data_IF_587897211109
#
_entry.id   IF_587897211109
#
_cell.length_a   1.000
_cell.length_b   1.000
_cell.length_c   1.000
_cell.angle_alpha   90.00
_cell.angle_beta   90.00
_cell.angle_gamma   90.00
#
_symmetry.space_group_name_H-M   'P 1'
#
loop_
_entity.id
_entity.type
_entity.pdbx_description
1 polymer ?
#
# COMPACT_ATOMS: atom_id res chain seq x y z
N UNK A 1 31.44 31.65 20.96
CA UNK A 1 32.34 31.98 19.77
C UNK A 1 32.46 30.73 18.38
N UNK A 2 32.35 29.57 18.79
CA UNK A 2 32.42 28.96 17.46
C UNK A 2 30.75 28.57 17.41
N UNK A 3 29.61 28.63 18.25
CA UNK A 3 28.28 28.26 17.87
C UNK A 3 27.86 29.57 16.80
N UNK A 4 28.31 30.68 16.42
CA UNK A 4 27.77 31.34 15.59
C UNK A 4 28.58 31.42 14.21
N UNK A 5 29.94 30.67 14.11
CA UNK A 5 29.90 30.58 12.63
C UNK A 5 29.49 29.46 12.30
N UNK A 6 29.06 28.14 12.97
CA UNK A 6 28.10 26.92 12.96
C UNK A 6 27.05 27.46 11.84
N UNK A 7 26.58 28.56 12.93
CA UNK A 7 25.46 28.92 12.29
C UNK A 7 25.09 29.81 10.36
N UNK A 8 26.74 30.54 10.32
CA UNK A 8 26.88 31.51 9.68
C UNK A 8 27.38 30.21 8.58
N UNK A 9 27.85 29.10 8.82
CA UNK A 9 28.02 28.10 7.47
C UNK A 9 26.57 27.81 6.83
N UNK A 10 25.92 27.52 7.64
CA UNK A 10 24.43 26.30 7.35
C UNK A 10 23.74 27.41 6.87
N UNK A 11 23.87 29.38 7.26
CA UNK A 11 22.84 29.77 6.53
C UNK A 11 23.55 30.68 5.47
N UNK A 12 24.88 30.16 4.78
CA UNK A 12 25.63 30.28 3.93
C UNK A 12 25.49 29.58 2.80
N UNK A 13 25.22 28.00 3.11
CA UNK A 13 25.09 27.28 2.50
C UNK A 13 23.19 27.15 1.91
N UNK A 14 22.64 27.40 2.65
CA UNK A 14 21.14 27.75 2.17
C UNK A 14 20.87 29.15 1.76
N UNK A 15 21.54 29.96 1.53
CA UNK A 15 21.53 30.92 0.94
C UNK A 15 22.27 31.19 -0.47
N UNK A 16 22.72 30.20 -0.97
CA UNK A 16 23.14 29.49 -2.53
C UNK A 16 22.23 29.07 -3.42
N UNK A 17 20.73 28.73 -2.69
CA UNK A 17 19.62 28.00 -2.82
C UNK A 17 18.42 29.06 -3.82
N UNK A 18 18.96 30.11 -3.81
CA UNK A 18 18.28 31.23 -4.36
C UNK A 18 18.42 31.46 -6.00
N UNK A 19 18.58 30.57 -6.62
CA UNK A 19 18.57 30.60 -8.12
C UNK A 19 17.26 30.01 -8.29
N UNK A 20 16.47 30.63 -9.03
CA UNK A 20 15.27 30.76 -10.05
C UNK A 20 14.64 29.44 -9.39
N UNK A 21 13.50 29.36 -8.15
CA UNK A 21 12.66 28.36 -7.65
C UNK A 21 11.71 28.24 -9.25
N UNK A 22 12.06 26.89 -9.73
CA UNK A 22 11.48 25.71 -10.68
C UNK A 22 10.35 24.98 -10.58
N UNK A 23 9.28 24.52 -10.72
CA UNK A 23 8.52 23.35 -9.75
C UNK A 23 9.17 22.06 -10.59
N UNK A 24 9.45 21.80 -9.28
CA UNK A 24 9.75 20.21 -9.79
C UNK A 24 8.86 18.91 -11.06
N UNK A 25 8.03 19.89 -11.30
CA UNK A 25 6.77 19.42 -11.65
C UNK A 25 5.83 20.51 -12.96
N UNK A 26 5.25 19.57 -14.17
CA UNK A 26 5.16 20.62 -15.45
C UNK A 26 3.82 19.78 -15.76
N UNK A 27 2.44 21.00 -16.15
CA UNK A 27 1.61 20.42 -16.54
C UNK A 27 1.62 20.47 -18.07
N UNK A 28 1.13 19.27 -18.38
CA UNK A 28 1.39 19.02 -20.44
C UNK A 28 0.59 18.94 -21.24
N UNK A 29 -0.93 19.12 -20.89
CA UNK A 29 -1.71 19.86 -21.69
C UNK A 29 -3.09 19.39 -21.04
N UNK A 30 -4.20 20.25 -21.48
CA UNK A 30 -5.49 20.40 -21.08
C UNK A 30 -6.42 19.14 -21.48
N UNK A 31 -6.19 18.29 -22.59
CA UNK A 31 -7.25 17.43 -22.82
C UNK A 31 -7.39 15.94 -21.97
N UNK A 32 -8.32 16.48 -20.47
CA UNK A 32 -8.49 15.64 -19.67
C UNK A 32 -9.25 13.66 -20.26
N UNK A 33 -8.26 13.04 -20.08
CA UNK A 33 -8.81 11.46 -20.55
C UNK A 33 -8.44 11.00 -19.37
N UNK A 34 -9.44 10.05 -18.69
CA UNK A 34 -9.25 9.23 -16.90
C UNK A 34 -8.49 8.38 -17.52
N UNK A 35 -8.27 7.53 -18.67
CA UNK A 35 -7.77 6.34 -19.56
C UNK A 35 -6.42 6.50 -19.17
N UNK A 36 -5.40 8.25 -19.32
CA UNK A 36 -4.35 8.86 -18.69
C UNK A 36 -4.15 8.47 -17.67
N UNK A 37 -4.37 8.31 -16.41
CA UNK A 37 -4.37 8.00 -15.51
C UNK A 37 -3.68 6.21 -15.45
N UNK A 38 -4.48 5.65 -16.13
CA UNK A 38 -3.75 4.19 -16.04
C UNK A 38 -2.29 3.72 -16.01
N UNK A 39 -1.37 5.21 -16.64
CA UNK A 39 -0.18 4.38 -17.09
C UNK A 39 0.80 5.83 -16.43
N UNK A 40 2.41 5.39 -16.28
CA UNK A 40 2.66 6.27 -16.39
C UNK A 40 4.13 6.71 -17.32
N UNK A 41 4.14 7.88 -18.00
CA UNK A 41 5.36 7.74 -19.29
C UNK A 41 6.38 8.21 -18.95
N UNK A 42 7.59 7.65 -19.24
CA UNK A 42 9.03 8.28 -18.67
C UNK A 42 9.04 8.82 -20.34
N UNK A 43 10.21 10.15 -19.94
CA UNK A 43 10.42 11.03 -20.98
C UNK A 43 11.44 11.04 -21.56
N UNK A 44 11.79 10.05 -22.07
CA UNK A 44 13.05 9.82 -23.08
C UNK A 44 12.84 9.94 -24.14
N UNK A 45 14.04 10.14 -25.35
CA UNK A 45 13.20 10.24 -26.54
C UNK A 45 13.23 9.73 -27.42
N UNK A 46 12.36 8.53 -27.14
CA UNK A 46 11.07 8.07 -27.13
C UNK A 46 10.21 7.23 -26.55
N UNK A 47 9.05 7.71 -25.65
CA UNK A 47 8.88 7.86 -24.76
C UNK A 47 7.99 6.73 -24.45
N UNK A 48 8.89 5.84 -23.09
CA UNK A 48 8.47 4.46 -22.62
C UNK A 48 7.36 4.75 -22.29
N UNK A 49 6.82 3.56 -22.50
CA UNK A 49 5.10 3.83 -21.58
C UNK A 49 5.12 2.51 -20.74
N UNK A 50 5.07 3.00 -19.31
CA UNK A 50 5.34 1.89 -18.43
C UNK A 50 4.01 1.83 -17.61
N UNK A 51 3.38 0.96 -17.63
CA UNK A 51 2.05 0.25 -17.12
C UNK A 51 2.64 0.27 -15.54
N UNK A 52 1.06 0.51 -14.66
CA UNK A 52 1.11 0.29 -13.48
C UNK A 52 1.21 -1.40 -13.09
N UNK A 53 0.85 -1.82 -14.20
CA UNK A 53 1.37 -3.40 -14.62
C UNK A 53 2.87 -4.18 -14.69
N UNK A 54 4.01 -2.99 -14.64
CA UNK A 54 5.41 -3.14 -14.39
C UNK A 54 5.79 -3.62 -13.18
N UNK A 55 6.57 -5.02 -13.09
CA UNK A 55 6.53 -4.86 -12.24
C UNK A 55 8.01 -4.79 -11.59
N UNK A 56 8.43 -4.74 -10.48
CA UNK A 56 9.74 -4.00 -10.10
C UNK A 56 11.28 -4.92 -10.42
N UNK A 57 10.78 -6.06 -10.38
CA UNK A 57 12.38 -6.20 -11.49
C UNK A 57 12.21 -6.01 -12.87
N UNK A 58 10.62 -6.05 -13.92
CA UNK A 58 10.75 -5.03 -15.34
C UNK A 58 11.44 -4.03 -14.98
N UNK A 59 10.82 -2.59 -13.96
CA UNK A 59 11.22 -1.36 -14.01
C UNK A 59 13.08 -1.72 -13.72
N UNK A 60 13.79 -2.76 -12.79
CA UNK A 60 15.15 -2.60 -13.05
C UNK A 60 15.77 -2.70 -14.76
N UNK A 61 15.13 -3.84 -14.88
CA UNK A 61 16.00 -4.15 -16.29
C UNK A 61 15.52 -3.08 -17.05
N UNK A 62 14.59 -2.05 -16.92
CA UNK A 62 14.92 -0.80 -18.03
C UNK A 62 15.51 0.20 -17.44
N UNK A 63 16.73 -0.14 -16.49
CA UNK A 63 17.39 0.90 -15.86
C UNK A 63 17.77 2.23 -16.53
N UNK A 64 16.15 3.14 -15.46
CA UNK A 64 16.03 3.94 -15.67
C UNK A 64 15.98 4.93 -14.42
N UNK A 65 17.15 5.17 -13.81
CA UNK A 65 16.53 4.85 -12.33
C UNK A 65 17.44 3.91 -11.22
N UNK A 66 17.92 4.38 -10.10
CA UNK A 66 18.77 3.55 -8.97
C UNK A 66 18.41 3.40 -8.04
N UNK A 67 18.67 2.43 -7.27
CA UNK A 67 18.51 2.29 -5.53
C UNK A 67 18.99 2.79 -4.96
N UNK A 68 18.48 3.67 -3.62
CA UNK A 68 18.73 4.24 -2.79
C UNK A 68 18.14 3.99 -1.51
N UNK A 69 19.35 3.68 -0.93
CA UNK A 69 18.41 3.61 1.18
C UNK A 69 19.04 4.61 1.99
N UNK A 70 17.50 5.55 2.63
CA UNK A 70 17.57 6.82 3.47
C UNK A 70 17.94 6.07 4.37
N UNK A 71 18.38 7.37 5.13
CA UNK A 71 18.99 7.26 6.82
C UNK A 71 17.87 6.44 7.88
N UNK A 72 16.60 5.62 7.49
CA UNK A 72 15.81 5.08 8.42
C UNK A 72 15.78 3.70 7.88
N UNK A 73 16.59 3.60 6.77
CA UNK A 73 16.41 1.45 6.76
C UNK A 73 15.84 1.77 4.95
N UNK A 74 14.89 3.02 5.25
CA UNK A 74 14.25 2.79 3.93
C UNK A 74 14.55 2.51 2.55
N UNK A 75 14.62 1.82 1.22
CA UNK A 75 14.77 1.68 0.19
C UNK A 75 14.16 2.16 -0.85
N UNK A 76 14.19 3.25 -2.04
CA UNK A 76 13.49 4.12 -2.51
C UNK A 76 14.29 3.87 -4.12
N UNK A 77 13.48 3.50 -5.21
CA UNK A 77 14.17 3.46 -6.78
C UNK A 77 13.70 4.94 -6.72
N UNK A 78 14.65 5.94 -7.09
CA UNK A 78 14.66 6.94 -7.72
C UNK A 78 14.97 6.95 -9.40
N UNK A 79 13.99 7.84 -9.90
CA UNK A 79 14.27 8.06 -11.06
C UNK A 79 15.05 8.84 -12.09
N UNK A 80 16.28 8.59 -12.73
CA UNK A 80 17.28 9.23 -13.22
C UNK A 80 16.48 10.45 -14.55
N UNK A 81 15.09 9.87 -15.03
CA UNK A 81 14.41 10.67 -15.82
C UNK A 81 13.31 11.53 -15.31
N UNK A 82 12.96 12.19 -15.88
CA UNK A 82 11.58 12.92 -16.06
C UNK A 82 10.19 11.54 -15.83
N UNK A 83 9.30 11.14 -14.81
CA UNK A 83 8.40 10.60 -15.13
C UNK A 83 6.81 11.08 -15.37
N UNK A 84 6.03 11.13 -16.38
CA UNK A 84 5.26 11.69 -16.20
C UNK A 84 3.38 10.71 -16.18
N UNK A 85 2.19 11.17 -14.71
CA UNK A 85 1.42 10.58 -14.24
C UNK A 85 0.34 11.42 -14.93
N UNK A 86 -0.50 11.21 -15.76
CA UNK A 86 -1.67 12.22 -16.21
C UNK A 86 -1.17 12.57 -17.30
N UNK A 87 -1.47 14.04 -16.58
CA UNK A 87 -1.24 15.05 -17.48
C UNK A 87 0.13 16.19 -16.48
N UNK A 88 1.00 15.61 -15.56
CA UNK A 88 1.94 16.07 -14.37
C UNK A 88 3.43 15.31 -14.55
N UNK A 89 3.94 15.74 -15.36
CA UNK A 89 5.52 15.58 -15.56
C UNK A 89 6.47 15.79 -14.14
N UNK A 90 6.97 14.73 -13.73
CA UNK A 90 7.78 14.98 -12.56
C UNK A 90 9.18 15.09 -12.54
N UNK A 91 10.35 15.81 -12.16
CA UNK A 91 11.73 15.76 -12.76
C UNK A 91 12.35 14.76 -11.38
N UNK A 92 11.63 14.59 -10.45
CA UNK A 92 12.11 13.86 -9.14
C UNK A 92 11.15 13.01 -8.37
N UNK A 93 10.77 11.36 -9.12
CA UNK A 93 9.88 11.10 -8.72
C UNK A 93 10.64 9.44 -8.14
N UNK A 94 10.09 9.13 -7.23
CA UNK A 94 10.58 7.68 -6.56
C UNK A 94 9.89 6.82 -6.08
N UNK A 95 10.20 5.52 -6.35
CA UNK A 95 9.46 4.66 -5.45
C UNK A 95 9.92 4.27 -4.16
N UNK A 96 8.53 3.64 -3.46
CA UNK A 96 9.12 2.87 -2.33
C UNK A 96 9.65 1.74 -2.39
N UNK A 97 10.24 0.97 -2.29
CA UNK A 97 11.12 -0.29 -3.03
C UNK A 97 10.51 -1.24 -1.94
N UNK A 98 9.78 -2.09 -1.96
CA UNK A 98 9.01 -2.73 -0.95
C UNK A 98 9.14 -4.12 -1.35
N UNK A 99 10.43 -4.93 -1.54
CA UNK A 99 10.56 -6.12 -2.41
C UNK A 99 10.39 -7.49 -1.93
N UNK A 100 9.35 -7.30 -1.39
CA UNK A 100 8.67 -8.54 -0.87
C UNK A 100 8.56 -9.91 -1.99
N UNK A 101 8.16 -9.38 -3.46
CA UNK A 101 8.15 -9.98 -4.47
C UNK A 101 8.63 -9.01 -5.40
N UNK A 102 9.45 -9.20 -6.16
CA UNK A 102 10.31 -8.63 -7.56
C UNK A 102 9.13 -8.74 -8.89
N UNK A 103 8.62 -9.80 -8.62
CA UNK A 103 7.30 -9.71 -9.46
C UNK A 103 5.72 -9.41 -9.28
N UNK A 104 5.92 -8.50 -8.04
CA UNK A 104 4.78 -7.80 -7.89
C UNK A 104 4.85 -6.45 -8.43
N UNK A 105 3.70 -5.94 -9.27
CA UNK A 105 3.68 -4.56 -9.85
C UNK A 105 3.84 -3.34 -9.20
N UNK A 106 4.33 -2.50 -9.06
CA UNK A 106 5.14 -1.43 -8.46
C UNK A 106 3.70 -1.12 -7.78
N UNK A 107 3.38 -0.75 -6.73
CA UNK A 107 2.28 -0.28 -5.91
C UNK A 107 2.47 1.29 -5.44
N UNK A 108 3.65 1.76 -4.85
CA UNK A 108 3.33 3.05 -4.52
C UNK A 108 4.57 3.92 -4.71
N UNK A 109 4.17 5.20 -5.59
CA UNK A 109 5.05 6.12 -6.63
C UNK A 109 4.67 7.57 -5.46
N UNK A 110 6.28 7.94 -4.82
CA UNK A 110 6.17 9.19 -4.61
C UNK A 110 6.83 10.01 -5.11
N UNK A 111 5.96 11.33 -5.09
CA UNK A 111 6.82 12.44 -5.61
C UNK A 111 7.23 13.61 -4.37
N UNK A 112 8.29 13.74 -3.90
CA UNK A 112 8.35 14.51 -2.64
C UNK A 112 8.81 15.80 -3.42
N UNK A 113 8.60 17.12 -3.39
CA UNK A 113 8.63 18.01 -3.84
C UNK A 113 8.95 19.49 -2.28
N UNK A 114 10.07 19.75 -2.30
CA UNK A 114 10.43 20.93 -1.72
C UNK A 114 10.85 22.21 -2.11
N UNK A 115 10.11 22.91 -1.05
CA UNK A 115 10.04 24.21 -1.82
C UNK A 115 11.20 25.16 -0.83
N UNK A 116 11.98 25.64 -1.76
CA UNK A 116 12.91 26.78 -1.50
C UNK A 116 12.71 27.52 -0.32
N UNK A 117 11.25 28.19 -0.09
CA UNK A 117 10.66 29.36 0.97
C UNK A 117 9.13 28.79 1.31
N UNK A 118 8.77 29.54 2.06
CA UNK A 118 7.42 28.82 2.47
C UNK A 118 6.18 29.21 1.52
N UNK A 119 6.05 28.33 0.84
CA UNK A 119 4.83 28.84 -0.16
C UNK A 119 3.91 27.18 -0.30
N UNK A 120 3.01 27.28 0.21
CA UNK A 120 2.04 25.98 -0.33
C UNK A 120 1.57 26.16 -2.11
N UNK A 121 1.86 27.02 -2.28
CA UNK A 121 1.84 27.56 -3.82
C UNK A 121 1.94 25.96 -4.49
N UNK A 122 2.72 25.26 -4.23
CA UNK A 122 2.69 23.71 -4.92
C UNK A 122 1.99 22.76 -4.62
N UNK A 123 1.53 22.69 -3.17
CA UNK A 123 0.35 21.92 -2.69
C UNK A 123 -0.94 22.50 -3.29
N UNK A 124 -1.42 23.59 -3.47
CA UNK A 124 -2.47 24.37 -4.10
C UNK A 124 -2.46 24.52 -5.72
N UNK A 125 -1.35 24.61 -6.28
CA UNK A 125 -1.04 24.27 -7.76
C UNK A 125 -1.36 22.84 -7.97
N UNK A 126 -0.66 21.55 -7.58
CA UNK A 126 -1.17 20.05 -7.56
C UNK A 126 -2.61 20.15 -7.22
N UNK A 127 -2.99 20.27 -6.17
CA UNK A 127 -4.44 20.48 -5.78
C UNK A 127 -5.37 20.80 -6.69
N UNK A 128 -5.41 21.91 -7.49
CA UNK A 128 -5.78 22.63 -8.40
C UNK A 128 -5.81 21.73 -9.99
N UNK A 129 -4.83 21.12 -9.80
CA UNK A 129 -4.98 20.00 -11.33
C UNK A 129 -5.41 18.79 -11.11
N UNK A 130 -5.48 18.53 -9.88
CA UNK A 130 -5.95 17.70 -9.34
C UNK A 130 -7.43 17.10 -9.24
N UNK A 131 -8.03 18.71 -9.15
CA UNK A 131 -9.17 18.95 -8.93
C UNK A 131 -10.17 18.63 -10.45
N UNK A 132 -9.11 18.78 -11.19
CA UNK A 132 -9.67 18.77 -12.69
C UNK A 132 -10.69 17.81 -12.94
N UNK A 133 -9.94 16.59 -12.20
CA UNK A 133 -10.34 14.77 -12.54
C UNK A 133 -11.57 14.67 -11.44
N UNK A 134 -12.02 15.38 -10.67
CA UNK A 134 -13.07 15.40 -9.81
C UNK A 134 -14.30 14.67 -10.34
N UNK A 135 -14.67 15.15 -11.49
CA UNK A 135 -16.13 14.85 -12.56
C UNK A 135 -15.63 13.14 -12.74
N UNK A 136 -14.53 12.55 -12.75
CA UNK A 136 -14.42 10.96 -12.97
C UNK A 136 -13.49 10.33 -11.27
N UNK A 137 -13.52 10.97 -10.27
CA UNK A 137 -12.82 10.61 -9.61
C UNK A 137 -14.10 10.57 -8.28
N UNK A 138 -13.64 9.79 -7.36
CA UNK A 138 -14.36 10.05 -5.81
C UNK A 138 -13.65 10.81 -4.79
N UNK A 139 -13.68 12.00 -4.14
CA UNK A 139 -12.94 12.51 -3.18
C UNK A 139 -13.30 12.07 -1.85
N UNK A 140 -11.95 11.15 -1.58
CA UNK A 140 -12.08 10.63 -0.28
C UNK A 140 -12.05 11.47 1.19
N UNK A 141 -12.67 11.56 2.13
CA UNK A 141 -12.30 11.81 3.37
C UNK A 141 -12.02 10.78 4.06
N UNK A 142 -10.34 10.26 3.75
CA UNK A 142 -10.01 9.68 4.85
C UNK A 142 -9.53 10.06 6.23
N UNK A 143 -9.86 9.68 7.20
CA UNK A 143 -9.95 10.83 8.43
C UNK A 143 -8.86 10.14 9.50
N UNK A 144 -7.96 9.14 8.84
CA UNK A 144 -7.34 8.70 9.67
C UNK A 144 -5.73 9.27 9.64
N UNK A 145 -5.65 10.78 8.92
CA UNK A 145 -4.85 11.39 8.68
C UNK A 145 -5.03 12.97 9.64
N UNK A 146 -5.64 12.86 10.91
CA UNK A 146 -6.15 14.04 11.22
C UNK A 146 -5.05 15.23 11.36
N UNK A 147 -4.45 15.59 10.48
CA UNK A 147 -3.07 16.38 10.26
C UNK A 147 -3.68 16.93 9.33
N UNK A 148 -3.95 18.80 9.20
CA UNK A 148 -4.91 19.45 8.27
C UNK A 148 -3.83 19.61 7.32
N UNK A 149 -4.58 19.52 5.96
CA UNK A 149 -4.33 20.04 4.55
C UNK A 149 -4.09 18.51 3.79
N UNK A 150 -4.72 17.65 4.21
CA UNK A 150 -4.31 16.53 2.83
C UNK A 150 -5.26 16.83 1.61
N UNK A 151 -5.13 16.65 0.44
CA UNK A 151 -6.18 16.49 -0.64
C UNK A 151 -6.15 14.96 -1.53
N UNK A 152 -7.64 14.26 -1.52
CA UNK A 152 -7.43 12.96 -1.07
C UNK A 152 -8.21 12.41 -2.94
N UNK A 153 -7.87 11.62 -3.61
CA UNK A 153 -8.70 11.63 -4.62
C UNK A 153 -8.66 10.11 -4.98
N UNK A 154 -9.38 9.47 -5.68
CA UNK A 154 -9.63 8.17 -6.16
C UNK A 154 -9.85 8.03 -7.43
N UNK A 155 -9.32 7.57 -8.63
CA UNK A 155 -9.67 7.32 -9.67
C UNK A 155 -9.75 6.19 -10.00
N UNK A 156 -11.11 5.39 -10.03
CA UNK A 156 -11.54 4.02 -10.11
C UNK A 156 -10.37 3.43 -9.13
N UNK A 157 -9.39 2.56 -9.29
CA UNK A 157 -8.40 1.94 -8.05
C UNK A 157 -6.99 2.71 -8.35
N UNK A 158 -6.48 3.88 -8.85
CA UNK A 158 -5.57 4.30 -7.88
C UNK A 158 -5.49 5.89 -7.00
N UNK A 159 -5.00 5.79 -6.18
CA UNK A 159 -5.41 6.67 -5.27
C UNK A 159 -4.26 7.87 -4.86
N UNK A 160 -4.66 9.26 -5.04
CA UNK A 160 -3.57 9.88 -5.31
C UNK A 160 -3.90 10.75 -3.47
N UNK A 161 -2.93 10.81 -2.68
CA UNK A 161 -2.66 11.24 -1.79
C UNK A 161 -1.72 12.51 -1.31
N UNK A 162 -2.32 13.63 -1.47
CA UNK A 162 -1.57 14.75 -1.38
C UNK A 162 -1.34 15.73 -0.11
N UNK A 163 -0.11 15.58 0.33
CA UNK A 163 -0.13 16.16 1.34
C UNK A 163 1.14 17.67 1.66
N UNK A 164 0.63 18.47 2.31
CA UNK A 164 1.68 19.39 2.75
C UNK A 164 2.46 19.38 3.93
N UNK A 165 3.61 18.90 4.27
CA UNK A 165 4.42 18.66 5.53
C UNK A 165 4.63 20.20 5.70
N UNK A 166 4.43 21.24 7.30
CA UNK A 166 4.95 22.54 7.77
C UNK A 166 5.71 22.16 7.98
N UNK A 167 6.57 21.00 8.90
CA UNK A 167 8.20 20.59 9.50
C UNK A 167 8.78 21.44 8.61
N UNK A 168 8.99 20.03 7.18
CA UNK A 168 9.72 19.76 6.22
C UNK A 168 9.98 20.71 5.14
N UNK A 169 8.06 21.37 5.25
CA UNK A 169 8.27 22.48 3.56
C UNK A 169 8.50 21.85 2.08
N UNK A 170 7.60 20.75 2.65
CA UNK A 170 7.54 19.24 1.47
C UNK A 170 6.30 18.97 1.41
N UNK A 171 5.77 19.41 0.23
CA UNK A 171 4.82 18.89 -0.85
C UNK A 171 4.68 17.51 -0.88
N UNK A 172 4.31 16.73 -0.48
CA UNK A 172 4.34 15.21 -1.04
C UNK A 172 2.99 14.53 -1.96
N UNK A 173 3.25 14.24 -2.80
CA UNK A 173 2.21 13.30 -3.53
C UNK A 173 2.30 12.01 -3.73
N UNK A 174 1.65 11.14 -3.32
CA UNK A 174 1.18 9.76 -3.01
C UNK A 174 0.43 9.33 -3.53
N UNK A 175 0.91 8.35 -4.62
CA UNK A 175 0.18 7.54 -5.61
C UNK A 175 0.19 6.40 -5.56
N UNK A 176 -0.70 5.73 -5.15
CA UNK A 176 -1.27 4.26 -4.29
C UNK A 176 -2.10 3.36 -5.65
N UNK A 177 -1.53 2.70 -6.26
CA UNK A 177 -2.03 1.63 -7.09
C UNK A 177 -2.71 0.56 -6.34
N UNK A 178 -3.96 0.97 -5.94
CA UNK A 178 -4.91 -0.28 -5.12
C UNK A 178 -5.77 -0.83 -5.98
N UNK A 179 -5.11 -1.42 -7.21
CA UNK A 179 -5.90 -2.12 -8.17
C UNK A 179 -5.84 -3.45 -7.70
N UNK A 180 -7.16 -4.20 -7.13
CA UNK A 180 -7.21 -5.56 -7.02
C UNK A 180 -6.08 -6.42 -8.28
N UNK A 181 -5.62 -6.82 -7.75
CA UNK A 181 -4.35 -8.16 -8.61
C UNK A 181 -4.75 -9.23 -8.62
N UNK A 182 -6.09 -9.56 -8.06
CA UNK A 182 -6.81 -10.94 -8.33
C UNK A 182 -6.34 -11.48 -9.89
N UNK A 183 -6.45 -10.99 -10.66
CA UNK A 183 -5.89 -11.39 -11.61
C UNK A 183 -4.87 -10.38 -12.68
N UNK A 184 -3.89 -10.92 -13.56
CA UNK A 184 -3.16 -12.24 -13.51
C UNK A 184 -1.70 -12.40 -13.18
N UNK A 185 -1.50 -11.31 -12.28
CA UNK A 185 0.58 -10.31 -12.53
C UNK A 185 0.77 -11.40 -11.18
N UNK A 186 -0.37 -12.17 -10.23
CA UNK A 186 0.16 -12.43 -8.58
C UNK A 186 -0.15 -13.93 -9.24
N UNK A 187 -0.35 -14.41 -10.30
CA UNK A 187 -0.40 -16.05 -10.67
C UNK A 187 1.00 -16.67 -9.98
N UNK A 188 1.05 -17.49 -9.14
CA UNK A 188 2.12 -18.86 -8.74
C UNK A 188 1.09 -19.15 -9.95
N UNK A 189 1.09 -20.07 -11.22
CA UNK A 189 0.27 -20.35 -11.89
C UNK A 189 0.52 -22.02 -11.49
N UNK A 190 1.29 -22.67 -10.53
CA UNK A 190 1.57 -23.69 -10.21
C UNK A 190 0.57 -24.05 -8.57
N UNK A 191 0.75 -23.16 -8.37
CA UNK A 191 -0.38 -23.11 -6.57
C UNK A 191 -1.69 -23.30 -7.12
N UNK A 192 -2.01 -22.74 -8.01
CA UNK A 192 -3.69 -22.31 -8.32
C UNK A 192 -4.35 -24.02 -9.11
N UNK A 193 -3.34 -24.85 -9.51
CA UNK A 193 -3.69 -25.67 -10.34
C UNK A 193 -3.67 -27.09 -9.60
N UNK A 194 -2.21 -27.11 -8.72
CA UNK A 194 -1.76 -27.86 -7.71
C UNK A 194 -1.81 -28.41 -6.21
N UNK A 195 -2.51 -27.16 -5.65
CA UNK A 195 -2.28 -27.24 -4.35
C UNK A 195 -3.81 -27.64 -3.64
N UNK A 196 -3.74 -28.12 -2.91
CA UNK A 196 -4.20 -29.11 -1.71
C UNK A 196 -4.63 -28.68 -0.56
N UNK A 197 -5.92 -29.34 -0.45
CA UNK A 197 -6.39 -29.07 1.27
C UNK A 197 -6.54 -29.97 2.65
N UNK A 198 -5.25 -30.41 3.23
CA UNK A 198 -5.74 -31.23 4.28
C UNK A 198 -5.91 -31.09 5.61
N UNK A 199 -6.86 -29.73 5.65
CA UNK A 199 -7.68 -29.09 6.43
C UNK A 199 -8.13 -28.02 6.47
N UNK A 200 -9.34 -27.63 6.82
CA UNK A 200 -10.42 -26.99 6.46
C UNK A 200 -10.82 -26.61 7.74
N UNK A 201 -10.83 -25.00 8.10
CA UNK A 201 -11.84 -24.77 8.97
C UNK A 201 -12.95 -23.54 8.41
N UNK A 202 -14.03 -23.62 8.67
CA UNK A 202 -15.26 -23.05 8.51
C UNK A 202 -15.74 -21.81 8.98
N UNK A 203 -15.71 -20.96 8.62
CA UNK A 203 -16.21 -19.42 9.71
C UNK A 203 -17.51 -18.80 9.09
N UNK A 204 -18.38 -18.86 9.95
CA UNK A 204 -19.90 -18.56 9.65
C UNK A 204 -20.47 -17.02 9.28
N UNK A 205 -19.15 -16.23 9.04
CA UNK A 205 -19.88 -15.01 9.06
C UNK A 205 -18.80 -14.41 7.51
N UNK A 206 -19.42 -13.03 7.02
CA UNK A 206 -18.21 -11.98 6.23
C UNK A 206 -17.68 -11.23 7.06
N UNK A 207 -16.64 -12.35 6.96
CA UNK A 207 -14.63 -11.83 7.33
C UNK A 207 -14.14 -11.18 6.24
N UNK A 208 -14.10 -10.02 6.29
CA UNK A 208 -12.93 -8.93 5.37
C UNK A 208 -11.53 -9.01 5.78
N UNK A 209 -11.19 -9.89 4.30
CA UNK A 209 -9.35 -9.52 4.57
C UNK A 209 -9.23 -8.20 4.24
N UNK A 210 -8.33 -7.84 5.05
CA UNK A 210 -8.03 -6.20 5.48
C UNK A 210 -7.00 -6.44 4.52
N UNK A 211 -7.23 -5.63 3.20
CA UNK A 211 -6.77 -5.64 1.85
C UNK A 211 -5.71 -4.45 1.95
N UNK A 212 -4.92 -3.89 3.31
CA UNK A 212 -4.16 -2.82 3.54
C UNK A 212 -2.88 -2.69 3.85
N UNK A 213 -2.50 -4.49 3.04
CA UNK A 213 -1.09 -4.78 3.72
C UNK A 213 -0.15 -4.67 2.52
N UNK A 214 -0.07 -3.26 2.21
CA UNK A 214 1.02 -2.89 1.22
C UNK A 214 2.60 -3.54 1.31
N UNK A 215 2.89 -4.39 2.39
CA UNK A 215 3.57 -5.45 2.91
C UNK A 215 3.81 -6.88 2.47
N UNK A 216 2.61 -7.40 1.75
CA UNK A 216 2.33 -8.52 2.26
C UNK A 216 1.50 -8.98 0.48
N UNK A 217 1.48 -8.34 -0.72
CA UNK A 217 0.57 -8.16 -2.22
C UNK A 217 0.84 -9.52 -2.25
N UNK A 218 2.16 -10.32 -2.01
CA UNK A 218 2.73 -11.44 -2.36
C UNK A 218 1.68 -12.44 -2.40
N UNK A 219 1.03 -12.58 -0.85
CA UNK A 219 0.32 -13.05 -0.24
C UNK A 219 -0.74 -13.17 -0.87
N UNK A 220 -1.29 -12.35 -1.65
CA UNK A 220 -2.51 -12.33 -1.78
C UNK A 220 -2.62 -12.53 -3.13
N UNK A 221 -3.21 -13.76 -3.83
CA UNK A 221 -4.13 -14.57 -4.83
C UNK A 221 -5.62 -14.75 -4.84
N UNK A 222 -5.65 -15.02 -6.23
CA UNK A 222 -7.21 -15.32 -6.69
C UNK A 222 -7.31 -16.92 -5.59
N UNK A 223 -8.93 -16.63 -5.56
CA UNK A 223 -8.73 -17.76 -4.59
C UNK A 223 -9.10 -18.87 -5.98
N UNK A 224 -8.16 -20.26 -4.88
CA UNK A 224 -7.75 -21.04 -6.10
C UNK A 224 -9.10 -22.06 -6.37
N UNK A 225 -9.43 -22.52 -7.31
CA UNK A 225 -10.38 -23.52 -7.60
C UNK A 225 -10.93 -24.47 -7.31
N UNK A 226 -9.43 -25.40 -6.42
CA UNK A 226 -9.60 -26.27 -5.18
C UNK A 226 -10.48 -25.92 -4.06
N UNK A 227 -10.48 -24.80 -3.90
CA UNK A 227 -10.74 -23.95 -2.68
C UNK A 227 -12.25 -23.71 -2.95
N UNK A 228 -12.73 -23.09 -4.02
CA UNK A 228 -13.40 -22.65 -4.35
C UNK A 228 -14.88 -23.63 -4.46
N UNK A 229 -14.27 -24.79 -4.89
CA UNK A 229 -14.98 -26.52 -4.90
C UNK A 229 -15.49 -26.89 -3.22
N UNK A 230 -14.68 -26.49 -2.43
CA UNK A 230 -15.12 -26.60 -1.09
C UNK A 230 -15.95 -25.39 -0.62
N UNK A 231 -16.23 -24.82 -0.82
CA UNK A 231 -17.37 -23.65 -0.10
C UNK A 231 -18.49 -24.24 -0.33
N UNK A 232 -19.10 -24.19 0.78
CA UNK A 232 -20.66 -24.61 0.74
C UNK A 232 -21.97 -23.26 0.87
N UNK A 233 -21.49 -22.34 1.09
CA UNK A 233 -22.31 -21.07 0.51
C UNK A 233 -21.46 -19.92 -0.10
N UNK A 234 -21.74 -18.97 -0.77
CA UNK A 234 -20.89 -17.65 -1.44
C UNK A 234 -20.09 -17.34 -0.89
N UNK A 235 -20.65 -16.76 0.67
CA UNK A 235 -20.62 -16.01 1.52
C UNK A 235 -19.50 -16.64 2.43
N UNK A 236 -18.91 -17.46 2.67
CA UNK A 236 -18.48 -18.67 3.49
C UNK A 236 -16.72 -18.18 2.92
N UNK A 237 -16.68 -17.84 4.88
CA UNK A 237 -15.41 -17.17 5.13
C UNK A 237 -14.49 -18.71 5.29
N UNK A 238 -13.29 -19.08 4.58
CA UNK A 238 -12.83 -20.86 4.93
C UNK A 238 -11.30 -19.72 5.10
N UNK A 239 -10.53 -20.82 6.20
CA UNK A 239 -9.19 -21.23 6.34
C UNK A 239 -9.02 -22.99 5.65
N UNK A 240 -7.61 -22.89 5.10
CA UNK A 240 -7.51 -24.14 5.00
C UNK A 240 -5.83 -24.09 5.16
N UNK A 241 -5.39 -25.78 5.43
CA UNK A 241 -3.90 -26.07 5.20
C UNK A 241 -3.19 -26.63 4.45
N UNK A 242 -2.20 -26.35 3.50
CA UNK A 242 -1.87 -27.34 2.81
C UNK A 242 -0.09 -28.12 2.97
N UNK A 243 -0.53 -29.27 4.10
CA UNK A 243 0.71 -29.58 4.06
C UNK A 243 1.74 -30.12 2.87
N UNK A 244 1.17 -30.30 1.94
CA UNK A 244 2.17 -30.42 0.99
C UNK A 244 3.23 -29.49 0.31
N UNK A 245 2.35 -28.55 0.03
CA UNK A 245 2.86 -27.08 -0.03
C UNK A 245 3.42 -26.29 0.59
N UNK A 246 2.93 -26.76 2.11
CA UNK A 246 3.37 -26.15 3.33
C UNK A 246 2.83 -24.50 3.51
N UNK A 247 1.66 -24.61 2.68
CA UNK A 247 1.27 -23.31 3.11
C UNK A 247 0.04 -23.23 3.66
N UNK A 248 -0.87 -21.87 4.57
CA UNK A 248 -1.85 -22.14 4.99
C UNK A 248 -2.26 -20.88 4.29
N UNK A 249 -4.06 -20.66 3.44
CA UNK A 249 -4.46 -19.84 3.59
C UNK A 249 -5.56 -19.63 3.90
N UNK A 250 -6.27 -18.00 3.60
CA UNK A 250 -7.20 -16.93 4.38
C UNK A 250 -8.05 -17.22 3.66
N UNK A 251 -9.41 -17.55 3.16
CA UNK A 251 -10.46 -17.01 1.87
C UNK A 251 -11.00 -15.65 2.69
N UNK A 252 -10.97 -14.41 1.64
CA UNK A 252 -11.90 -13.54 2.16
C UNK A 252 -12.82 -13.21 1.08
N UNK A 253 -13.48 -11.85 0.89
CA UNK A 253 -14.45 -12.20 -0.20
C UNK A 253 -14.28 -12.50 -1.73
N UNK A 254 -13.48 -11.78 -2.41
CA UNK A 254 -13.27 -11.72 -3.52
C UNK A 254 -12.01 -12.53 -3.93
N UNK A 255 -10.75 -12.88 -3.16
CA UNK A 255 -9.06 -13.35 -2.93
C UNK A 255 -8.82 -13.52 -1.82
N UNK A 256 -7.70 -14.42 -1.64
CA UNK A 256 -7.36 -14.96 -0.28
C UNK A 256 -5.98 -14.77 -0.16
N UNK A 257 -5.25 -14.42 0.98
CA UNK A 257 -3.93 -14.52 1.80
C UNK A 257 -3.23 -15.87 1.83
N UNK A 258 -2.33 -16.44 0.77
CA UNK A 258 -1.74 -17.65 0.82
C UNK A 258 -0.11 -17.49 1.39
N UNK A 259 0.21 -18.01 2.85
CA UNK A 259 1.23 -18.00 3.85
C UNK A 259 2.07 -19.30 4.05
N UNK A 260 3.15 -19.07 3.94
CA UNK A 260 3.90 -20.24 4.65
C UNK A 260 3.35 -20.93 5.90
N UNK A 261 2.89 -21.83 6.35
CA UNK A 261 2.34 -23.02 7.20
C UNK A 261 3.18 -22.98 8.14
N UNK A 262 3.69 -21.43 8.75
CA UNK A 262 4.92 -21.70 10.51
C UNK A 262 4.28 -20.92 11.11
N UNK A 263 3.10 -20.31 11.43
CA UNK A 263 2.36 -19.16 12.10
C UNK A 263 2.69 -19.44 13.67
N UNK A 264 3.56 -18.66 13.96
CA UNK A 264 4.07 -18.62 15.71
C UNK A 264 3.18 -18.05 16.50
N UNK A 265 2.12 -17.16 16.39
CA UNK A 265 1.26 -17.19 17.50
C UNK A 265 -0.19 -15.96 16.26
N UNK A 266 -0.90 -16.25 17.15
CA UNK A 266 -2.18 -15.92 17.23
C UNK A 266 -2.12 -14.85 18.23
N UNK A 267 -2.82 -13.44 17.73
CA UNK A 267 -3.99 -12.71 18.37
C UNK A 267 -5.03 -11.80 17.73
N UNK A 268 -6.07 -11.94 18.81
CA UNK A 268 -7.22 -11.28 18.53
C UNK A 268 -7.51 -9.87 19.52
N UNK A 269 -7.64 -9.07 19.07
CA UNK A 269 -7.83 -7.42 19.20
C UNK A 269 -9.59 -7.19 18.86
N UNK A 270 -9.73 -6.80 20.27
CA UNK A 270 -11.13 -6.50 20.63
C UNK A 270 -10.53 -4.32 20.68
N UNK A 271 -11.16 -3.59 19.97
CA UNK A 271 -10.99 -2.40 19.84
C UNK A 271 -12.66 -2.16 20.26
N UNK A 272 -13.15 -0.72 21.24
CA UNK A 272 -14.31 -0.01 21.25
C UNK A 272 -13.49 1.08 21.27
N UNK A 273 -14.25 2.17 20.08
CA UNK A 273 -13.72 3.32 19.96
C UNK A 273 -14.80 4.29 21.09
N UNK A 274 -14.08 5.63 21.73
CA UNK A 274 -15.23 6.07 22.18
C UNK A 274 -16.47 6.81 21.17
N UNK A 275 -16.86 7.04 20.30
CA UNK A 275 -17.24 7.40 18.92
C UNK A 275 -17.39 6.04 18.12
N UNK A 276 -18.48 5.45 17.31
CA UNK A 276 -18.85 4.57 16.17
C UNK A 276 -18.85 3.03 16.83
N UNK A 277 -18.63 2.33 16.07
CA UNK A 277 -19.51 0.72 15.57
C UNK A 277 -18.10 -0.07 16.73
N UNK A 278 -16.76 0.24 16.76
CA UNK A 278 -15.55 -0.59 17.15
C UNK A 278 -15.68 -1.83 15.88
N UNK A 279 -14.71 -2.64 16.58
CA UNK A 279 -14.26 -3.76 15.40
C UNK A 279 -13.47 -4.93 16.56
N UNK A 280 -13.58 -6.24 16.04
CA UNK A 280 -12.22 -6.80 16.13
C UNK A 280 -11.46 -7.16 15.31
N UNK A 281 -10.07 -7.69 15.43
CA UNK A 281 -9.62 -7.94 14.16
C UNK A 281 -8.51 -9.59 15.01
N UNK A 282 -8.08 -10.51 13.51
CA UNK A 282 -6.94 -11.55 13.90
C UNK A 282 -5.96 -11.04 13.34
N UNK A 283 -4.31 -10.82 14.10
CA UNK A 283 -3.52 -10.63 13.82
C UNK A 283 -2.45 -12.02 13.43
N UNK A 284 -1.55 -12.41 12.74
CA UNK A 284 -0.99 -13.69 12.90
C UNK A 284 0.45 -12.67 12.96
N UNK A 285 1.30 -14.03 13.58
CA UNK A 285 3.15 -13.74 13.22
C UNK A 285 3.52 -15.21 12.49
N UNK A 286 4.20 -14.74 11.49
CA UNK A 286 4.56 -16.04 10.36
C UNK A 286 6.30 -16.01 10.74
N UNK A 287 6.69 -17.13 11.14
CA UNK A 287 8.20 -17.26 11.35
C UNK A 287 8.51 -16.50 10.05
N UNK A 288 9.86 -15.86 10.63
CA UNK A 288 10.49 -14.94 9.42
C UNK A 288 10.25 -14.09 8.57
N UNK A 289 8.72 -13.43 8.82
CA UNK A 289 7.91 -12.21 8.77
C UNK A 289 8.32 -11.19 10.01
N UNK A 290 8.68 -9.85 10.29
CA UNK A 290 9.51 -9.14 10.68
C UNK A 290 7.94 -8.23 11.73
N UNK A 291 6.65 -8.30 10.91
CA UNK A 291 5.71 -7.59 11.48
C UNK A 291 4.90 -8.43 11.75
N UNK A 292 3.31 -8.92 12.34
CA UNK A 292 2.36 -9.25 12.53
C UNK A 292 1.57 -9.08 11.15
N UNK A 293 0.66 -10.12 10.33
CA UNK A 293 -0.12 -9.39 9.55
C UNK A 293 -1.44 -9.70 9.92
N UNK A 294 -2.54 -8.85 10.05
CA UNK A 294 -3.84 -8.90 10.13
C UNK A 294 -4.78 -9.59 8.80
N UNK A 295 -5.26 -10.21 9.66
CA UNK A 295 -5.96 -11.09 8.33
C UNK A 295 -7.36 -10.96 8.42
N UNK A 296 -8.34 -11.00 9.65
CA UNK A 296 -9.59 -10.66 9.38
C UNK A 296 -9.86 -9.69 10.31
N UNK A 297 -10.92 -8.68 9.44
CA UNK A 297 -11.49 -7.33 10.27
C UNK A 297 -13.07 -7.56 10.46
N UNK A 298 -13.25 -7.28 11.48
CA UNK A 298 -15.25 -7.46 11.38
C UNK A 298 -15.58 -6.72 12.73
N UNK A 299 -16.47 -5.97 12.21
CA UNK A 299 -17.05 -4.67 12.84
C UNK A 299 -17.94 -4.78 14.11
N UNK A 300 -17.77 -5.63 14.64
CA UNK A 300 -18.89 -6.48 15.96
C UNK A 300 -17.51 -6.99 17.12
N UNK A 301 -17.54 -5.98 17.96
CA UNK A 301 -16.37 -6.70 19.37
C UNK A 301 -16.63 -7.59 19.68
N UNK A 302 -16.01 -8.48 19.90
CA UNK A 302 -15.93 -9.69 20.81
C UNK A 302 -16.33 -10.88 19.66
N UNK A 303 -16.79 -10.59 18.21
CA UNK A 303 -16.90 -11.63 17.38
C UNK A 303 -16.16 -13.05 17.00
N UNK A 304 -14.90 -12.90 17.08
CA UNK A 304 -13.36 -13.41 17.15
C UNK A 304 -13.66 -14.31 18.35
N UNK A 305 -14.29 -13.97 19.28
CA UNK A 305 -13.70 -14.31 20.60
C UNK A 305 -14.27 -16.17 20.93
N UNK A 306 -15.31 -16.10 20.37
CA UNK A 306 -15.64 -17.31 20.24
C UNK A 306 -15.33 -18.52 19.12
N UNK A 307 -14.02 -18.03 18.33
CA UNK A 307 -13.07 -19.62 17.66
C UNK A 307 -12.01 -19.17 18.46
N UNK A 308 -11.40 -18.63 19.55
CA UNK A 308 -10.11 -18.42 20.00
C UNK A 308 -9.68 -20.24 20.45
N UNK A 309 -10.54 -21.52 20.54
CA UNK A 309 -10.08 -22.72 20.70
C UNK A 309 -10.60 -23.34 19.78
N UNK A 310 -11.06 -22.63 18.25
CA UNK A 310 -11.28 -23.74 17.07
C UNK A 310 -10.19 -23.26 16.69
N UNK A 311 -9.96 -21.56 16.49
CA UNK A 311 -8.55 -21.51 15.89
C UNK A 311 -7.04 -22.23 16.56
N UNK A 312 -7.01 -22.24 18.38
CA UNK A 312 -5.72 -23.02 18.39
C UNK A 312 -6.30 -24.37 18.36
N UNK A 313 -6.55 -25.16 18.43
CA UNK A 313 -6.59 -26.05 17.73
C UNK A 313 -6.33 -26.37 15.98
N UNK A 314 -7.10 -25.65 15.45
CA UNK A 314 -6.71 -25.86 14.14
C UNK A 314 -5.49 -25.39 13.51
N UNK A 315 -4.90 -24.60 13.98
CA UNK A 315 -3.65 -24.17 13.96
C UNK A 315 -2.44 -24.81 14.79
N UNK A 316 -2.84 -25.51 15.59
CA UNK A 316 -1.46 -26.17 16.66
C UNK A 316 -0.93 -24.77 17.52
N UNK A 317 -1.69 -23.54 17.84
CA UNK A 317 -0.83 -22.30 18.41
C UNK A 317 -1.52 -22.14 19.40
N UNK A 318 -1.08 -21.46 20.60
CA UNK A 318 -2.00 -20.76 21.30
C UNK A 318 -2.80 -19.04 20.88
N UNK A 319 -3.54 -18.82 20.73
CA UNK A 319 -4.59 -17.62 20.43
C UNK A 319 -4.64 -16.69 22.06
N UNK A 320 -3.73 -15.49 21.81
CA UNK A 320 -4.17 -14.62 22.82
C UNK A 320 -5.10 -13.51 22.41
N UNK A 321 -5.86 -13.25 23.09
CA UNK A 321 -7.43 -11.92 23.25
C UNK A 321 -6.52 -11.31 24.16
N UNK A 322 -5.98 -9.95 22.91
CA UNK A 322 -5.29 -8.75 24.13
C UNK A 322 -6.75 -7.73 24.48
N UNK A 323 -6.13 -7.39 25.65
CA UNK A 323 -6.52 -5.76 26.53
C UNK A 323 -7.51 -5.66 25.91
N UNK A 324 -8.99 -5.42 25.81
CA UNK A 324 -9.75 -4.08 25.27
C UNK A 324 -9.11 -3.12 25.41
N UNK A 325 -8.55 -2.65 23.99
CA UNK A 325 -8.38 -0.97 23.48
C UNK A 325 -9.31 -0.40 23.35
N UNK A 326 -9.44 0.77 24.94
CA UNK A 326 -10.73 2.00 24.63
C UNK A 326 -9.61 2.72 24.00
N UNK A 327 -9.69 3.20 22.60
CA UNK A 327 -9.50 4.14 21.51
C UNK A 327 -10.19 5.94 22.71
N UNK A 328 -9.78 6.72 23.03
CA UNK A 328 -10.07 7.46 23.71
C UNK A 328 -10.48 9.00 22.82
#
# INVERSE_FOLDING_TARGET
MWKQKIIAIWSKCFLKISKSWQPDFEELSAYISPDILYFFTVDKNSSYCISWNTTYSELLALNLGHLEIDINGVQFYHFDIPIIVGHIKFNHAKILWNSTSLASPIQHYIVDIREGVRHTDTYSQLAGILSKYETYAQKITDNTVMDENSFNLRIKDIFYVLNYSIPDRCTRLDIYNKRDYAYPILLDSNYQHQGTVSKIHYMSYGLKIEQYHHYYDYCIKPVPSFVTALLKYDEDNIVWIDNINKVIGFKGDNSCLVLPNKIQSIQIDNLRPAKGWGGCWMEIRIEGFKDSIRIYQVLDVNQLDKHVDDFSEFFGVDVVINDRGYDC
#
